data_IF_576063093991
#
_entry.id   IF_576063093991
#
_cell.length_a   1.000
_cell.length_b   1.000
_cell.length_c   1.000
_cell.angle_alpha   90.00
_cell.angle_beta   90.00
_cell.angle_gamma   90.00
#
_symmetry.space_group_name_H-M   'P 1'
#
loop_
_entity.id
_entity.type
_entity.pdbx_description
1 polymer ?
#
# COMPACT_ATOMS: atom_id res chain seq x y z
N UNK A 1 5.03 -14.65 22.06
CA UNK A 1 3.79 -15.49 22.94
C UNK A 1 3.82 -15.82 24.07
N UNK A 2 2.41 -15.24 24.80
CA UNK A 2 2.29 -15.48 26.22
C UNK A 2 2.80 -17.21 26.49
N UNK A 3 3.24 -17.47 27.43
CA UNK A 3 2.83 -19.01 28.53
C UNK A 3 1.68 -19.24 28.39
N UNK A 4 1.18 -20.90 28.22
CA UNK A 4 -0.01 -21.12 28.88
C UNK A 4 -0.15 -20.76 30.59
N UNK A 5 0.66 -20.63 31.41
CA UNK A 5 0.60 -20.07 32.42
C UNK A 5 0.12 -18.80 32.29
N UNK A 6 0.80 -17.67 31.98
CA UNK A 6 0.18 -16.74 31.55
C UNK A 6 -1.23 -16.42 31.45
N UNK A 7 -1.31 -17.11 30.18
CA UNK A 7 -3.09 -16.99 29.50
C UNK A 7 -3.87 -17.90 30.84
N UNK A 8 -3.95 -18.67 31.67
CA UNK A 8 -4.64 -18.96 32.60
C UNK A 8 -4.94 -18.43 33.64
N UNK A 9 -3.68 -17.58 33.86
CA UNK A 9 -3.73 -16.90 34.80
C UNK A 9 -4.86 -15.19 34.87
N UNK A 10 -4.79 -14.98 33.00
CA UNK A 10 -5.58 -13.96 33.00
C UNK A 10 -6.87 -14.27 33.00
N UNK A 11 -7.19 -15.62 32.21
CA UNK A 11 -8.61 -16.31 32.55
C UNK A 11 -9.25 -16.30 33.64
N UNK A 12 -8.34 -16.64 34.48
CA UNK A 12 -8.61 -16.75 36.03
C UNK A 12 -9.10 -15.67 36.44
N UNK A 13 -8.45 -14.66 36.20
CA UNK A 13 -8.75 -13.04 36.51
C UNK A 13 -9.70 -12.65 36.05
N UNK A 14 -10.27 -12.56 34.36
CA UNK A 14 -11.34 -12.79 33.59
C UNK A 14 -12.79 -13.09 34.66
N UNK A 15 -12.73 -14.22 35.08
CA UNK A 15 -13.99 -14.83 35.63
C UNK A 15 -14.06 -14.34 36.64
N UNK A 16 -13.34 -13.45 37.71
CA UNK A 16 -13.45 -12.41 38.95
C UNK A 16 -14.50 -11.27 38.32
N UNK A 17 -14.45 -11.04 37.13
CA UNK A 17 -14.98 -9.66 36.58
C UNK A 17 -16.56 -10.54 36.93
N UNK A 18 -16.57 -11.73 36.34
CA UNK A 18 -17.66 -12.06 35.75
C UNK A 18 -18.99 -12.94 37.10
N UNK A 19 -18.00 -13.44 37.61
CA UNK A 19 -18.75 -13.86 38.86
C UNK A 19 -18.90 -12.70 40.09
N UNK A 20 -18.05 -11.57 40.06
CA UNK A 20 -17.88 -10.50 41.01
C UNK A 20 -18.18 -10.99 42.38
N UNK A 21 -17.62 -12.26 42.44
CA UNK A 21 -17.11 -13.07 43.79
C UNK A 21 -16.49 -11.99 44.83
N UNK A 22 -16.09 -12.03 45.68
CA UNK A 22 -15.19 -11.09 46.54
C UNK A 22 -14.74 -9.78 46.22
N UNK A 23 -15.90 -9.13 45.55
CA UNK A 23 -14.97 -7.77 45.21
C UNK A 23 -15.52 -6.79 46.43
N UNK A 24 -14.61 -6.12 46.30
CA UNK A 24 -14.32 -5.06 47.81
C UNK A 24 -14.28 -4.05 47.46
N UNK A 25 -15.04 -3.47 46.21
CA UNK A 25 -14.66 -2.15 46.07
C UNK A 25 -15.96 -2.24 45.01
N UNK A 26 -16.86 -0.69 44.91
CA UNK A 26 -17.89 -0.03 43.95
C UNK A 26 -17.55 1.13 43.50
N UNK A 27 -17.19 0.82 42.09
CA UNK A 27 -17.26 2.55 40.97
C UNK A 27 -18.97 2.76 40.99
N UNK A 28 -19.13 4.06 41.33
CA UNK A 28 -20.27 4.42 41.01
C UNK A 28 -19.68 5.44 39.73
N UNK A 29 -21.10 5.20 38.82
CA UNK A 29 -21.12 5.90 37.57
C UNK A 29 -22.36 6.50 37.10
N UNK A 30 -23.08 7.15 36.67
CA UNK A 30 -24.24 7.59 36.37
C UNK A 30 -25.22 7.04 37.37
N UNK A 31 -25.57 6.42 37.34
CA UNK A 31 -27.04 5.54 37.65
C UNK A 31 -26.38 3.95 37.81
N UNK A 32 -25.07 2.99 37.30
CA UNK A 32 -24.54 2.02 37.40
C UNK A 32 -23.37 1.72 38.79
N UNK A 33 -23.95 0.86 39.06
CA UNK A 33 -23.38 0.19 40.53
C UNK A 33 -21.88 -0.82 40.18
N UNK A 34 -21.06 -0.58 39.37
CA UNK A 34 -19.85 -1.45 39.26
C UNK A 34 -18.83 -2.56 39.87
N UNK A 35 -19.32 -3.57 40.76
CA UNK A 35 -18.69 -4.11 41.67
C UNK A 35 -17.32 -4.65 40.54
N UNK A 36 -16.00 -4.35 41.92
CA UNK A 36 -14.58 -4.33 41.51
C UNK A 36 -13.74 -4.83 42.27
N UNK A 37 -12.62 -5.48 41.99
CA UNK A 37 -11.81 -5.65 43.03
C UNK A 37 -10.47 -4.83 42.98
N UNK A 38 -10.46 -4.03 44.05
CA UNK A 38 -9.35 -3.31 44.50
C UNK A 38 -7.70 -4.18 44.26
N UNK A 39 -7.74 -4.84 44.46
CA UNK A 39 -6.51 -5.34 44.23
C UNK A 39 -6.22 -5.38 42.93
N UNK A 40 -7.16 -5.77 41.89
CA UNK A 40 -7.25 -6.04 40.60
C UNK A 40 -6.76 -4.68 40.22
N UNK A 41 -7.86 -3.46 40.14
CA UNK A 41 -7.71 -2.39 39.50
C UNK A 41 -6.39 -1.35 40.01
N UNK A 42 -5.84 -1.69 41.59
CA UNK A 42 -4.35 -0.69 41.97
C UNK A 42 -3.90 -1.14 41.67
N UNK A 43 -3.60 -2.55 40.97
CA UNK A 43 -2.35 -3.20 40.31
C UNK A 43 -1.84 -2.52 39.21
N UNK A 44 -3.36 -2.53 38.32
CA UNK A 44 -3.12 -1.95 37.03
C UNK A 44 -3.11 -0.01 36.82
N UNK A 45 -3.43 0.69 37.61
CA UNK A 45 -3.50 1.85 37.40
C UNK A 45 -3.05 2.47 38.90
N UNK A 46 -1.80 3.24 38.69
CA UNK A 46 -1.58 4.09 40.34
C UNK A 46 -2.39 5.41 40.16
N UNK A 47 -2.93 5.58 39.49
CA UNK A 47 -4.23 6.85 40.08
C UNK A 47 -5.70 6.04 40.64
N UNK A 48 -6.05 5.01 40.48
CA UNK A 48 -6.85 4.10 41.27
C UNK A 48 -6.43 3.84 42.14
N UNK A 49 -5.06 3.07 42.06
CA UNK A 49 -4.07 2.89 43.95
C UNK A 49 -3.79 4.10 44.74
N UNK A 50 -3.80 5.55 44.19
CA UNK A 50 -3.87 6.55 45.03
C UNK A 50 -5.24 7.00 45.48
N UNK A 51 -6.43 6.97 44.71
CA UNK A 51 -7.90 7.05 45.01
C UNK A 51 -8.00 5.83 45.87
N UNK A 52 -7.69 4.88 45.78
CA UNK A 52 -7.96 3.56 46.89
C UNK A 52 -7.45 3.66 47.94
N UNK A 53 -6.29 4.38 48.48
CA UNK A 53 -5.39 4.48 49.86
C UNK A 53 -6.50 5.07 50.77
N UNK A 54 -6.17 4.21 51.88
CA UNK A 54 -6.92 4.85 52.99
C UNK A 54 -6.97 5.55 53.81
N UNK A 55 -6.33 6.62 53.41
CA UNK A 55 -6.25 8.61 53.31
C UNK A 55 -7.27 9.09 52.90
N UNK A 56 -8.12 8.34 51.98
CA UNK A 56 -9.06 9.71 51.03
C UNK A 56 -10.58 8.79 51.39
N UNK A 57 -11.83 8.91 51.40
CA UNK A 57 -12.88 8.58 51.95
C UNK A 57 -13.21 7.39 51.21
N UNK A 58 -12.77 7.35 49.65
CA UNK A 58 -13.03 6.03 49.04
C UNK A 58 -12.13 5.08 49.75
N UNK A 59 -11.02 4.95 49.79
CA UNK A 59 -10.35 3.88 50.43
C UNK A 59 -11.03 3.58 51.46
N UNK A 60 -11.88 4.14 52.65
CA UNK A 60 -12.65 3.75 53.34
C UNK A 60 -13.89 3.59 53.18
N UNK A 61 -14.35 3.78 52.43
CA UNK A 61 -15.73 3.58 52.08
C UNK A 61 -15.99 2.13 51.23
N UNK A 62 -15.01 2.28 50.32
CA UNK A 62 -14.95 1.08 48.97
C UNK A 62 -15.98 1.23 48.13
N UNK A 63 -16.09 3.15 47.83
CA UNK A 63 -17.02 3.61 46.95
C UNK A 63 -16.11 4.62 46.29
N UNK A 64 -16.35 4.65 44.96
CA UNK A 64 -15.52 5.31 44.02
C UNK A 64 -16.88 6.19 43.30
N UNK A 65 -17.17 7.48 43.33
CA UNK A 65 -17.52 7.90 42.78
C UNK A 65 -17.30 8.79 41.53
N UNK A 66 -17.45 8.77 40.17
CA UNK A 66 -17.05 8.87 38.92
C UNK A 66 -17.65 10.23 38.14
N UNK A 67 -17.90 10.94 38.01
CA UNK A 67 -18.46 11.62 36.98
C UNK A 67 -17.68 12.30 36.02
N UNK A 68 -16.20 12.30 35.94
CA UNK A 68 -15.47 12.29 33.89
C UNK A 68 -15.80 11.86 33.15
N UNK A 69 -16.20 10.24 32.87
CA UNK A 69 -16.53 9.83 32.18
C UNK A 69 -17.68 9.08 31.98
N UNK A 70 -18.39 8.86 30.70
CA UNK A 70 -19.95 7.68 30.90
C UNK A 70 -19.41 6.01 31.71
N UNK A 71 -20.53 5.70 31.75
CA UNK A 71 -20.71 4.49 32.28
C UNK A 71 -20.06 3.33 31.50
N UNK A 72 -20.26 3.82 30.31
CA UNK A 72 -20.22 2.88 29.17
C UNK A 72 -18.07 2.78 28.93
N UNK A 73 -17.67 3.78 29.32
CA UNK A 73 -16.55 4.40 29.00
C UNK A 73 -15.58 3.63 30.35
N UNK A 74 -16.62 3.50 31.49
CA UNK A 74 -15.90 3.07 32.49
C UNK A 74 -15.61 1.82 32.71
N UNK A 75 -17.04 1.20 31.70
CA UNK A 75 -17.34 -0.14 32.02
C UNK A 75 -16.10 -1.01 30.71
N UNK A 76 -16.08 -0.36 29.90
CA UNK A 76 -14.64 -0.88 29.32
C UNK A 76 -13.06 -0.60 29.84
N UNK A 77 -12.84 0.12 30.34
CA UNK A 77 -11.60 0.39 31.36
C UNK A 77 -11.99 -0.57 31.85
N UNK A 78 -12.89 -0.87 32.58
CA UNK A 78 -12.52 -1.81 33.76
C UNK A 78 -12.39 -3.54 32.71
N UNK A 79 -13.39 -3.55 32.00
CA UNK A 79 -12.66 -4.84 31.00
C UNK A 79 -11.66 -4.93 30.45
N UNK A 80 -10.96 -3.92 30.25
CA UNK A 80 -9.57 -4.01 29.74
C UNK A 80 -9.03 -4.71 30.82
N UNK A 81 -8.85 -4.05 31.85
CA UNK A 81 -8.31 -4.22 33.49
C UNK A 81 -8.18 -5.46 33.52
N UNK A 82 -9.62 -6.28 33.44
CA UNK A 82 -9.59 -7.29 33.72
C UNK A 82 -9.46 -8.96 32.30
N UNK A 83 -9.76 -8.35 31.16
CA UNK A 83 -9.68 -9.29 30.12
C UNK A 83 -8.40 -9.16 28.82
N UNK A 84 -7.89 -7.32 29.27
CA UNK A 84 -6.76 -7.13 28.38
C UNK A 84 -7.62 -6.33 26.74
N UNK A 85 -8.31 -6.68 26.66
CA UNK A 85 -9.41 -6.35 25.70
C UNK A 85 -10.42 -5.45 25.87
N UNK A 86 -11.50 -4.68 25.43
CA UNK A 86 -12.51 -4.31 25.52
C UNK A 86 -13.38 -4.85 24.32
N UNK A 87 -14.67 -4.12 24.18
CA UNK A 87 -15.60 -4.56 23.66
C UNK A 87 -16.78 -2.96 23.13
N UNK A 88 -16.75 -2.91 21.84
CA UNK A 88 -17.94 -1.96 21.87
C UNK A 88 -18.86 -2.68 21.11
N UNK A 89 -19.66 -2.54 21.93
CA UNK A 89 -21.39 -4.00 21.72
C UNK A 89 -22.11 -2.55 21.68
N UNK A 90 -23.01 -2.64 20.80
CA UNK A 90 -24.55 -1.74 20.39
C UNK A 90 -25.21 -1.73 22.02
N UNK A 91 -25.11 -0.67 22.43
CA UNK A 91 -26.35 -0.64 23.76
C UNK A 91 -27.23 -1.57 23.32
N UNK A 92 -27.43 -3.33 24.67
CA UNK A 92 -28.42 -3.68 24.36
C UNK A 92 -29.91 -2.63 24.46
N UNK A 93 -31.07 -2.78 24.04
CA UNK A 93 -32.17 -2.38 24.54
C UNK A 93 -32.26 -2.33 25.89
N UNK A 94 -32.45 -0.89 26.74
CA UNK A 94 -32.67 -1.53 28.37
C UNK A 94 -34.23 -1.70 28.39
N UNK A 95 -34.07 -3.10 28.76
CA UNK A 95 -35.93 -3.30 28.68
C UNK A 95 -36.22 -2.74 29.84
N UNK A 96 -36.52 -1.24 30.02
CA UNK A 96 -37.65 -1.36 31.21
C UNK A 96 -38.79 -1.73 30.90
N UNK A 97 -39.09 -2.69 31.59
CA UNK A 97 -40.26 -3.18 31.66
C UNK A 97 -40.86 -3.29 33.25
N UNK A 98 -41.18 -1.73 33.37
CA UNK A 98 -41.64 -2.06 34.98
C UNK A 98 -42.63 -2.95 35.28
N UNK A 99 -42.24 -3.53 37.29
CA UNK A 99 -43.02 -3.71 37.80
C UNK A 99 -44.78 -3.35 37.49
N UNK A 100 -45.12 -4.25 37.79
CA UNK A 100 -46.47 -4.27 37.67
C UNK A 100 -47.23 -5.59 38.22
N UNK A 101 -48.09 -6.12 39.86
CA UNK A 101 -48.65 -6.67 39.93
C UNK A 101 -48.92 -8.18 40.17
N UNK A 102 -48.27 -8.70 41.48
CA UNK A 102 -49.08 -9.97 41.70
C UNK A 102 -50.59 -9.57 42.29
N UNK A 103 -51.28 -10.43 41.54
CA UNK A 103 -52.53 -10.66 42.38
C UNK A 103 -53.12 -12.44 42.24
N UNK A 104 -53.58 -12.66 43.26
CA UNK A 104 -53.37 -14.38 43.64
C UNK A 104 -54.98 -14.65 42.79
N UNK A 105 -55.07 -15.93 42.18
CA UNK A 105 -55.49 -17.28 42.25
C UNK A 105 -55.33 -18.39 41.83
N UNK A 106 -55.14 -19.46 41.66
CA UNK A 106 -55.08 -20.74 41.37
C UNK A 106 -56.75 -21.57 40.86
N UNK A 107 -56.70 -22.93 40.05
CA UNK A 107 -56.40 -22.96 39.21
C UNK A 107 -57.82 -24.22 38.09
N UNK A 108 -57.17 -25.08 37.62
CA UNK A 108 -57.65 -26.18 36.29
C UNK A 108 -58.41 -25.49 35.19
N UNK A 109 -58.30 -26.30 34.22
CA UNK A 109 -58.59 -28.09 34.28
C UNK A 109 -57.60 -28.69 32.95
N UNK A 110 -57.48 -30.01 32.86
CA UNK A 110 -57.46 -30.66 31.94
C UNK A 110 -58.26 -30.87 30.59
N UNK A 111 -58.35 -30.99 29.45
CA UNK A 111 -59.11 -32.41 28.55
C UNK A 111 -58.03 -31.96 27.20
N UNK A 112 -58.12 -33.36 26.65
CA UNK A 112 -57.06 -34.12 25.62
C UNK A 112 -57.62 -34.24 23.98
N UNK A 113 -56.31 -34.52 23.22
CA UNK A 113 -56.91 -34.63 21.91
C UNK A 113 -57.65 -33.94 20.62
N UNK A 114 -57.11 -33.56 19.49
CA UNK A 114 -56.92 -34.92 18.60
C UNK A 114 -56.17 -34.44 17.22
N UNK A 115 -55.76 -35.03 16.39
CA UNK A 115 -54.89 -34.21 15.42
C UNK A 115 -55.68 -34.04 13.68
N UNK A 116 -55.33 -33.28 13.29
CA UNK A 116 -55.46 -33.57 11.58
C UNK A 116 -54.31 -33.04 11.20
N UNK A 117 -53.60 -33.51 9.96
CA UNK A 117 -52.40 -33.83 9.04
C UNK A 117 -53.09 -32.24 8.46
N UNK A 118 -51.82 -31.86 7.76
CA UNK A 118 -51.25 -31.34 5.99
C UNK A 118 -51.86 -30.16 5.84
N UNK A 119 -51.41 -28.95 6.27
CA UNK A 119 -51.15 -28.16 4.93
C UNK A 119 -49.88 -27.56 4.93
N UNK A 120 -49.49 -27.51 3.88
CA UNK A 120 -47.86 -27.08 3.39
C UNK A 120 -47.41 -25.75 2.79
N UNK A 121 -46.68 -25.05 3.99
CA UNK A 121 -46.32 -23.53 4.09
C UNK A 121 -44.78 -24.12 3.44
N UNK A 122 -45.03 -22.52 2.28
CA UNK A 122 -43.34 -22.94 1.83
C UNK A 122 -41.91 -22.32 3.54
N UNK A 123 -41.02 -23.45 3.48
CA UNK A 123 -40.20 -22.83 4.34
C UNK A 123 -39.10 -21.48 3.75
N UNK A 124 -39.80 -20.33 4.32
CA UNK A 124 -39.00 -19.48 4.27
C UNK A 124 -37.46 -20.02 5.41
N UNK A 125 -36.20 -19.74 4.53
CA UNK A 125 -35.08 -20.01 5.28
C UNK A 125 -35.19 -18.51 6.75
N UNK A 126 -35.19 -19.83 7.77
CA UNK A 126 -34.50 -18.95 9.04
C UNK A 126 -34.13 -17.36 9.20
N UNK A 127 -34.21 -17.21 9.61
CA UNK A 127 -33.18 -15.60 10.59
C UNK A 127 -32.13 -16.22 10.56
N UNK A 128 -31.50 -15.12 9.90
CA UNK A 128 -30.13 -14.52 10.75
C UNK A 128 -30.30 -13.28 11.25
N UNK A 129 -30.91 -13.44 12.71
CA UNK A 129 -31.08 -11.95 13.01
C UNK A 129 -29.60 -11.27 13.26
N UNK A 130 -29.56 -10.24 12.04
CA UNK A 130 -28.23 -9.86 11.68
C UNK A 130 -28.10 -9.22 13.27
N UNK A 131 -26.91 -9.22 13.94
CA UNK A 131 -26.61 -8.38 14.98
C UNK A 131 -26.13 -6.86 14.98
N UNK A 132 -26.97 -6.16 15.50
CA UNK A 132 -27.01 -4.98 14.85
C UNK A 132 -25.38 -4.34 14.85
N UNK A 133 -25.18 -3.78 13.67
CA UNK A 133 -24.40 -3.70 13.10
C UNK A 133 -23.96 -2.04 13.92
N UNK A 134 -22.97 -1.95 14.79
CA UNK A 134 -22.95 -0.65 15.66
C UNK A 134 -22.83 0.89 13.91
N UNK A 135 -22.51 1.52 14.75
CA UNK A 135 -22.49 2.77 13.33
C UNK A 135 -21.38 3.45 13.52
N UNK A 136 -20.13 3.14 12.58
CA UNK A 136 -18.87 3.05 12.36
C UNK A 136 -18.42 4.49 13.71
N UNK A 137 -18.85 5.24 13.23
CA UNK A 137 -18.99 6.96 14.13
C UNK A 137 -18.88 6.43 15.83
N UNK A 138 -19.92 6.26 16.28
CA UNK A 138 -19.96 5.20 17.48
C UNK A 138 -19.13 4.72 18.19
N UNK A 139 -18.70 3.52 17.14
CA UNK A 139 -17.42 2.91 17.72
C UNK A 139 -16.04 3.72 17.58
N UNK A 140 -16.23 4.49 16.70
CA UNK A 140 -14.61 6.10 16.65
C UNK A 140 -15.07 6.59 18.04
N UNK A 141 -16.18 7.15 18.16
CA UNK A 141 -16.22 7.95 19.24
C UNK A 141 -16.07 6.72 21.10
N UNK A 142 -16.24 6.07 20.63
CA UNK A 142 -16.32 4.44 22.18
C UNK A 142 -14.41 4.25 22.39
N UNK A 143 -13.81 3.93 20.68
CA UNK A 143 -12.33 4.08 21.41
C UNK A 143 -11.96 5.44 21.40
N UNK A 144 -12.13 6.68 20.80
CA UNK A 144 -11.99 7.80 21.29
C UNK A 144 -11.89 8.21 22.89
N UNK A 145 -12.76 7.40 23.12
CA UNK A 145 -13.20 7.48 24.90
C UNK A 145 -12.47 6.86 25.71
N UNK A 146 -12.45 5.31 24.94
CA UNK A 146 -11.34 4.50 25.51
C UNK A 146 -10.14 4.69 25.86
N UNK A 147 -9.42 5.76 24.71
CA UNK A 147 -8.74 6.14 24.40
C UNK A 147 -7.69 7.47 25.77
N UNK A 148 -9.37 8.20 25.68
CA UNK A 148 -9.20 9.07 27.12
C UNK A 148 -8.90 8.78 28.35
N UNK A 149 -9.82 7.91 28.40
CA UNK A 149 -9.85 7.34 29.96
C UNK A 149 -8.69 6.43 30.45
N UNK A 150 -7.96 5.78 29.28
CA UNK A 150 -6.58 5.00 29.65
C UNK A 150 -5.62 6.06 29.68
N UNK A 151 -5.55 7.39 28.95
CA UNK A 151 -4.38 8.66 29.60
C UNK A 151 -4.79 8.94 30.86
N UNK A 152 -5.95 9.24 31.06
CA UNK A 152 -6.44 9.36 32.64
C UNK A 152 -6.27 8.54 33.95
N UNK A 153 -6.08 7.58 33.78
CA UNK A 153 -6.05 6.69 34.56
C UNK A 153 -4.72 5.79 34.42
N UNK A 154 -3.56 6.64 33.77
CA UNK A 154 -2.08 6.06 33.64
C UNK A 154 -2.38 4.18 33.07
N UNK A 155 -3.25 4.08 32.19
CA UNK A 155 -3.34 2.68 31.11
C UNK A 155 -2.47 3.02 30.05
N UNK A 156 -0.98 3.08 30.29
CA UNK A 156 -0.52 2.92 28.28
C UNK A 156 -1.29 2.29 27.32
N UNK A 157 -1.24 1.31 27.86
CA UNK A 157 -1.53 -0.35 26.96
C UNK A 157 -2.66 -0.07 27.00
N UNK A 158 -4.11 0.20 27.94
CA UNK A 158 -5.24 0.45 26.97
C UNK A 158 -5.68 1.64 26.01
N UNK A 159 -4.78 2.67 26.39
CA UNK A 159 -4.32 4.19 25.68
C UNK A 159 -3.80 3.63 23.95
N UNK A 160 -2.96 2.90 23.88
CA UNK A 160 -2.29 1.88 22.71
C UNK A 160 -3.45 1.39 21.83
N UNK A 161 -3.99 0.21 22.71
CA UNK A 161 -5.18 -0.58 22.29
C UNK A 161 -6.73 0.10 21.30
N UNK A 162 -6.40 1.42 22.11
CA UNK A 162 -7.57 2.26 21.55
C UNK A 162 -7.63 3.10 20.32
N UNK A 163 -6.23 3.45 20.28
CA UNK A 163 -5.50 3.90 19.09
C UNK A 163 -5.74 3.00 17.98
N UNK A 164 -4.92 2.23 18.43
CA UNK A 164 -4.79 0.69 17.20
C UNK A 164 -6.49 0.33 16.70
N UNK A 165 -7.31 0.32 17.55
CA UNK A 165 -8.78 -0.40 17.32
C UNK A 165 -9.79 0.81 16.69
N UNK A 166 -9.17 2.36 17.07
CA UNK A 166 -9.81 3.28 16.18
C UNK A 166 -9.23 3.87 15.07
N UNK A 167 -7.95 3.23 14.78
CA UNK A 167 -7.66 3.32 13.43
C UNK A 167 -8.27 1.95 12.38
N UNK A 168 -8.15 1.04 12.55
CA UNK A 168 -8.70 -0.34 12.24
C UNK A 168 -10.44 0.12 12.03
N UNK A 169 -11.03 0.62 12.47
CA UNK A 169 -12.32 0.88 12.33
C UNK A 169 -12.49 2.61 11.09
N UNK A 170 -11.61 3.04 11.49
CA UNK A 170 -11.67 4.38 10.73
C UNK A 170 -11.36 3.83 9.14
N UNK A 171 -10.35 2.66 8.79
CA UNK A 171 -9.50 2.20 7.92
C UNK A 171 -10.47 1.11 7.33
N UNK A 172 -11.61 0.25 7.92
CA UNK A 172 -12.66 -0.41 7.81
C UNK A 172 -13.63 0.01 7.30
N UNK A 173 -14.30 0.50 7.64
CA UNK A 173 -15.80 1.08 7.33
C UNK A 173 -15.75 3.02 7.49
N UNK A 174 -16.31 3.81 6.94
CA UNK A 174 -16.28 5.08 6.64
C UNK A 174 -17.72 5.36 6.56
N UNK A 175 -18.39 6.54 7.02
CA UNK A 175 -19.65 6.66 6.92
C UNK A 175 -19.56 8.78 7.66
N UNK A 176 -19.89 9.57 6.41
CA UNK A 176 -20.08 10.89 6.39
C UNK A 176 -21.19 11.23 7.95
N UNK A 177 -22.52 10.34 7.59
CA UNK A 177 -23.30 10.98 8.57
C UNK A 177 -22.67 10.46 10.20
N UNK A 178 -23.15 11.29 11.15
CA UNK A 178 -22.38 11.46 12.39
C UNK A 178 -20.75 11.53 12.54
N UNK A 179 -19.98 11.76 11.61
CA UNK A 179 -18.80 11.85 12.01
C UNK A 179 -18.58 13.30 12.52
N UNK A 180 -19.00 14.33 12.41
CA UNK A 180 -19.34 16.09 12.71
C UNK A 180 -19.30 15.55 14.26
N UNK A 181 -19.79 14.56 15.01
CA UNK A 181 -20.25 14.34 16.19
C UNK A 181 -18.65 13.30 17.09
N UNK A 182 -18.19 12.87 15.99
CA UNK A 182 -16.63 12.04 16.20
C UNK A 182 -15.67 13.32 16.46
N UNK A 183 -15.60 14.50 15.50
CA UNK A 183 -14.90 15.31 15.37
C UNK A 183 -14.81 16.39 16.98
N UNK A 184 -16.27 16.59 17.42
CA UNK A 184 -16.75 17.20 18.95
C UNK A 184 -16.41 16.11 19.43
N UNK A 185 -16.21 15.31 19.33
CA UNK A 185 -16.14 14.08 20.97
C UNK A 185 -14.03 14.28 20.88
N UNK A 186 -13.23 13.77 20.24
CA UNK A 186 -12.03 14.18 20.00
C UNK A 186 -11.24 15.64 20.41
N UNK A 187 -11.91 16.77 20.21
CA UNK A 187 -11.87 17.54 20.69
C UNK A 187 -12.07 17.76 21.72
N UNK A 188 -13.44 17.74 22.62
CA UNK A 188 -13.93 17.84 23.49
C UNK A 188 -12.71 16.54 24.74
N UNK A 189 -12.27 15.67 24.26
CA UNK A 189 -11.47 14.71 24.69
C UNK A 189 -9.37 14.90 25.09
N UNK A 190 -9.57 15.61 23.54
CA UNK A 190 -7.89 15.51 23.25
C UNK A 190 -7.78 17.02 23.82
N UNK A 191 -7.22 17.53 25.49
CA UNK A 191 -6.87 18.65 25.48
C UNK A 191 -5.56 18.44 24.43
N UNK A 192 -5.15 20.26 24.50
CA UNK A 192 -4.46 21.17 23.55
C UNK A 192 -2.99 20.20 23.16
N UNK A 193 -2.69 19.23 23.94
CA UNK A 193 -1.31 18.71 23.84
C UNK A 193 -1.16 17.07 23.12
N UNK A 194 -2.64 16.12 23.09
CA UNK A 194 -3.00 15.31 22.47
C UNK A 194 -3.01 15.67 21.41
N UNK A 195 -1.50 15.22 20.64
CA UNK A 195 -1.73 15.46 18.91
C UNK A 195 -1.80 13.92 18.28
N UNK A 196 -1.55 12.77 18.79
CA UNK A 196 -1.45 11.63 18.43
C UNK A 196 -3.19 11.00 18.04
N UNK A 197 -4.39 11.50 18.43
CA UNK A 197 -5.36 11.16 18.24
C UNK A 197 -6.20 12.16 17.26
N UNK A 198 -5.81 13.36 17.40
CA UNK A 198 -6.30 14.43 17.08
C UNK A 198 -5.40 14.33 15.04
N UNK A 199 -4.25 14.06 15.23
CA UNK A 199 -3.23 13.55 13.92
C UNK A 199 -4.29 12.58 13.28
N UNK A 200 -4.39 11.61 13.85
CA UNK A 200 -5.53 10.43 13.16
C UNK A 200 -6.66 10.72 12.98
N UNK A 201 -7.43 11.80 13.61
CA UNK A 201 -8.89 11.81 12.62
C UNK A 201 -8.80 12.58 11.78
N UNK A 202 -8.03 13.53 11.74
CA UNK A 202 -7.58 14.38 10.57
C UNK A 202 -6.77 13.72 9.47
N UNK A 203 -6.16 12.71 9.53
CA UNK A 203 -5.57 11.76 8.65
C UNK A 203 -7.29 11.01 7.91
N UNK A 204 -7.88 10.71 8.62
CA UNK A 204 -9.77 10.08 8.34
C UNK A 204 -10.43 11.22 7.61
N UNK A 205 -10.29 12.47 8.08
CA UNK A 205 -10.73 13.84 7.26
C UNK A 205 -10.02 13.72 5.71
N UNK A 206 -8.76 13.82 5.91
CA UNK A 206 -8.21 14.10 4.72
C UNK A 206 -8.24 12.88 3.39
N UNK A 207 -7.91 11.76 4.01
CA UNK A 207 -8.67 10.95 3.33
C UNK A 207 -9.62 10.65 2.63
N UNK A 208 -11.41 11.31 3.26
CA UNK A 208 -12.26 11.41 2.70
C UNK A 208 -12.91 12.65 2.25
N UNK A 209 -11.66 13.93 2.07
CA UNK A 209 -11.80 15.56 2.15
C UNK A 209 -12.94 15.66 1.19
N UNK A 210 -12.65 14.96 -0.12
CA UNK A 210 -13.68 14.93 -0.95
C UNK A 210 -15.19 14.79 -0.79
N UNK A 211 -15.63 14.03 -0.13
CA UNK A 211 -16.95 13.76 0.27
C UNK A 211 -17.36 14.45 1.50
N UNK A 212 -16.51 15.02 2.45
CA UNK A 212 -16.56 16.09 2.92
C UNK A 212 -17.03 17.62 2.74
N UNK A 213 -16.09 18.10 1.81
CA UNK A 213 -16.16 19.43 1.12
C UNK A 213 -17.41 19.22 0.47
N UNK A 214 -17.96 18.48 -0.74
CA UNK A 214 -19.27 17.90 -0.93
C UNK A 214 -20.45 18.00 -0.57
N UNK A 215 -20.16 17.99 0.64
CA UNK A 215 -21.38 17.94 1.67
C UNK A 215 -21.99 19.27 2.04
N UNK A 216 -22.84 19.62 2.14
CA UNK A 216 -23.63 20.49 2.18
C UNK A 216 -23.58 21.06 3.85
N UNK A 217 -24.65 20.03 4.30
CA UNK A 217 -25.03 19.73 5.67
C UNK A 217 -23.69 19.35 6.50
N UNK A 218 -22.74 18.68 6.35
CA UNK A 218 -21.63 18.72 7.29
C UNK A 218 -20.68 19.98 7.49
N UNK A 219 -20.70 20.69 6.00
CA UNK A 219 -20.02 22.01 5.77
C UNK A 219 -20.88 23.33 6.72
N UNK A 220 -22.15 23.19 6.71
CA UNK A 220 -22.87 24.18 7.67
C UNK A 220 -22.64 23.72 8.95
N UNK A 221 -22.70 22.55 9.27
CA UNK A 221 -22.40 22.10 10.84
C UNK A 221 -20.95 22.19 11.41
N UNK A 222 -19.64 22.14 10.34
CA UNK A 222 -18.35 22.61 10.37
C UNK A 222 -18.16 24.42 10.78
N UNK A 223 -19.08 25.16 10.38
CA UNK A 223 -19.26 26.82 10.19
C UNK A 223 -20.36 26.89 11.51
N UNK A 224 -21.07 26.59 11.59
CA UNK A 224 -21.79 26.83 12.75
C UNK A 224 -21.49 26.37 14.00
N UNK A 225 -21.01 25.16 14.41
CA UNK A 225 -20.74 24.32 15.43
C UNK A 225 -19.22 25.46 16.38
N UNK A 226 -19.28 25.37 17.40
CA UNK A 226 -17.81 26.30 18.20
C UNK A 226 -16.99 25.40 18.17
N UNK A 227 -17.51 24.25 18.50
CA UNK A 227 -16.52 22.85 19.40
C UNK A 227 -15.61 22.58 18.00
N UNK A 228 -16.14 22.62 16.81
CA UNK A 228 -14.93 21.79 15.82
C UNK A 228 -14.40 22.79 14.70
N UNK A 229 -14.75 24.60 15.11
CA UNK A 229 -13.70 25.13 14.56
C UNK A 229 -12.26 24.99 14.68
N UNK A 230 -11.81 24.99 15.15
CA UNK A 230 -10.16 24.45 15.61
C UNK A 230 -9.56 23.31 14.59
N UNK A 231 -10.38 22.77 15.04
CA UNK A 231 -10.97 21.10 13.63
C UNK A 231 -10.64 21.77 12.56
N UNK A 232 -11.68 22.51 12.10
CA UNK A 232 -11.75 23.12 10.61
C UNK A 232 -10.51 24.45 10.07
N UNK A 233 -9.81 24.86 10.88
CA UNK A 233 -8.81 25.81 10.81
C UNK A 233 -7.62 24.69 10.76
N UNK A 234 -7.35 23.72 11.56
CA UNK A 234 -6.23 22.59 10.93
C UNK A 234 -6.40 21.87 9.79
N UNK A 235 -7.81 21.77 9.57
CA UNK A 235 -8.16 21.07 7.94
C UNK A 235 -7.97 22.17 7.03
N UNK A 236 -7.85 23.56 6.86
CA UNK A 236 -7.78 24.40 6.09
C UNK A 236 -6.23 24.23 5.82
N UNK A 237 -5.29 24.30 7.12
CA UNK A 237 -3.52 24.40 7.16
C UNK A 237 -3.41 22.76 6.36
N UNK A 238 -4.14 22.00 7.06
CA UNK A 238 -3.49 20.35 6.46
C UNK A 238 -3.59 20.20 4.97
N UNK A 239 -4.81 20.83 4.10
CA UNK A 239 -4.80 21.02 2.55
C UNK A 239 -4.24 21.67 2.02
N UNK A 240 -3.44 23.38 2.61
CA UNK A 240 -2.92 23.81 1.73
C UNK A 240 -0.95 23.17 1.64
N UNK A 241 -0.89 22.71 3.01
CA UNK A 241 0.10 22.19 3.05
C UNK A 241 0.56 20.97 2.01
N UNK A 242 -0.59 20.09 2.36
CA UNK A 242 -1.32 18.95 1.54
C UNK A 242 -0.80 19.02 -0.22
N UNK A 243 -1.26 20.07 -0.54
CA UNK A 243 -1.32 20.91 -1.90
C UNK A 243 -0.14 21.28 -2.46
N UNK A 244 0.77 22.13 -1.20
CA UNK A 244 2.08 22.68 -1.43
C UNK A 244 3.18 21.96 -1.54
N UNK A 245 3.08 20.75 -0.74
CA UNK A 245 4.13 19.40 -0.86
C UNK A 245 4.11 18.62 -2.11
N UNK A 246 2.50 18.32 -2.89
CA UNK A 246 2.33 17.98 -4.18
C UNK A 246 2.67 18.88 -5.30
N UNK A 247 2.78 19.83 -5.23
CA UNK A 247 3.28 20.95 -5.85
C UNK A 247 4.48 21.04 -6.16
N UNK A 248 5.58 20.79 -4.94
CA UNK A 248 6.91 20.80 -4.59
C UNK A 248 7.58 19.93 -5.40
N UNK A 249 6.55 18.46 -4.95
CA UNK A 249 7.39 17.13 -5.44
C UNK A 249 6.94 17.20 -6.89
N UNK A 250 5.83 17.89 -7.85
CA UNK A 250 6.48 18.04 -9.09
C UNK A 250 6.67 18.66 -9.64
N UNK A 251 7.35 19.82 -9.01
CA UNK A 251 8.44 20.66 -9.78
C UNK A 251 9.84 20.21 -9.55
N UNK A 252 9.89 19.42 -8.54
CA UNK A 252 11.20 18.73 -8.01
C UNK A 252 11.44 17.49 -9.48
N UNK A 253 10.46 16.96 -10.05
CA UNK A 253 10.42 16.29 -10.60
C UNK A 253 10.41 16.66 -11.95
N UNK A 254 9.84 17.81 -12.55
CA UNK A 254 10.13 18.34 -13.59
C UNK A 254 11.47 19.06 -13.76
N UNK A 255 11.74 19.67 -12.45
CA UNK A 255 13.49 19.96 -12.58
C UNK A 255 13.95 18.86 -13.22
N UNK A 256 14.04 17.83 -12.48
CA UNK A 256 14.80 16.04 -13.10
C UNK A 256 14.12 16.02 -14.52
N UNK A 257 13.32 15.89 -15.09
CA UNK A 257 13.16 16.05 -16.87
C UNK A 257 13.40 16.64 -17.14
N UNK A 258 14.10 18.26 -17.30
CA UNK A 258 14.96 18.90 -17.32
C UNK A 258 16.26 19.16 -17.61
N UNK A 259 16.80 18.59 -16.23
CA UNK A 259 18.27 17.98 -16.80
C UNK A 259 18.65 17.26 -17.38
N UNK A 260 17.82 15.89 -17.18
CA UNK A 260 17.73 14.99 -18.44
C UNK A 260 17.76 15.43 -19.89
N UNK A 261 16.95 16.65 -20.39
CA UNK A 261 16.74 16.66 -21.69
C UNK A 261 18.11 17.67 -21.75
N UNK A 262 18.77 18.48 -20.85
CA UNK A 262 19.92 19.28 -21.11
C UNK A 262 21.33 18.53 -21.14
N UNK A 263 20.98 17.45 -20.28
CA UNK A 263 21.95 16.27 -20.64
C UNK A 263 22.12 15.17 -21.94
N UNK A 264 21.15 15.25 -22.44
CA UNK A 264 20.94 14.60 -23.69
C UNK A 264 21.20 15.17 -24.71
N UNK A 265 20.96 16.53 -24.95
CA UNK A 265 21.47 17.50 -26.02
C UNK A 265 22.81 17.17 -26.52
N UNK A 266 23.95 17.19 -25.66
CA UNK A 266 25.44 17.47 -26.42
C UNK A 266 25.94 15.95 -26.98
N UNK A 267 25.21 14.82 -25.97
CA UNK A 267 24.92 13.36 -26.68
C UNK A 267 24.44 13.80 -28.02
N UNK A 268 23.32 13.65 -27.89
CA UNK A 268 22.91 13.67 -29.48
C UNK A 268 24.02 14.25 -30.60
N UNK A 269 24.07 15.17 -30.23
CA UNK A 269 25.40 16.26 -31.12
C UNK A 269 26.48 15.34 -31.64
N UNK A 270 26.97 14.63 -30.46
CA UNK A 270 28.55 13.78 -30.61
C UNK A 270 27.88 12.62 -31.72
N UNK A 271 26.72 12.16 -30.97
CA UNK A 271 26.03 10.81 -31.90
C UNK A 271 25.78 11.56 -33.24
N UNK A 272 25.49 12.34 -33.56
CA UNK A 272 25.28 12.53 -35.30
C UNK A 272 26.27 13.25 -35.59
N UNK A 273 27.65 13.58 -34.75
CA UNK A 273 28.84 14.03 -35.47
C UNK A 273 29.89 12.63 -35.55
N UNK A 274 29.47 11.17 -34.75
CA UNK A 274 29.83 9.99 -35.45
C UNK A 274 29.33 9.60 -36.74
N UNK A 275 28.15 9.33 -36.41
CA UNK A 275 27.20 8.92 -37.76
C UNK A 275 27.54 10.10 -39.09
N UNK A 276 28.23 11.15 -39.11
CA UNK A 276 28.40 12.24 -40.23
C UNK A 276 29.98 11.31 -40.73
N UNK A 277 30.99 11.22 -39.53
CA UNK A 277 32.04 10.66 -39.83
C UNK A 277 32.24 9.28 -40.78
N UNK A 278 31.09 8.63 -39.71
CA UNK A 278 31.24 6.88 -40.40
C UNK A 278 30.62 6.90 -41.96
N UNK A 279 29.91 8.22 -42.09
CA UNK A 279 28.55 7.77 -43.52
C UNK A 279 30.07 7.91 -44.75
N UNK A 280 31.05 9.21 -44.08
CA UNK A 280 32.14 10.07 -45.29
C UNK A 280 33.23 8.64 -45.05
N UNK A 281 32.79 8.02 -44.18
CA UNK A 281 34.36 6.68 -43.97
C UNK A 281 33.52 5.79 -45.23
N UNK A 282 32.46 4.93 -45.24
CA UNK A 282 31.79 4.17 -46.10
C UNK A 282 31.83 4.50 -47.60
N UNK A 283 31.36 6.02 -47.51
CA UNK A 283 31.67 6.62 -49.08
C UNK A 283 32.77 6.54 -49.80
N UNK A 284 34.12 6.58 -48.87
CA UNK A 284 35.34 6.15 -49.22
C UNK A 284 35.94 5.23 -49.72
N UNK A 285 34.83 4.32 -48.74
CA UNK A 285 35.39 2.88 -48.86
C UNK A 285 35.10 2.20 -50.22
N UNK A 286 33.44 2.50 -50.03
CA UNK A 286 32.67 2.61 -51.78
C UNK A 286 33.29 2.98 -53.12
N UNK A 287 33.79 3.99 -52.82
CA UNK A 287 34.65 4.71 -53.86
C UNK A 287 35.73 3.56 -54.20
N UNK A 288 36.46 3.28 -53.43
CA UNK A 288 37.60 2.20 -53.37
C UNK A 288 36.96 1.28 -54.02
N UNK A 289 36.21 0.32 -53.64
CA UNK A 289 36.12 -1.04 -53.98
C UNK A 289 35.45 -1.19 -55.19
N UNK A 290 34.94 0.41 -55.58
CA UNK A 290 34.19 0.72 -56.77
C UNK A 290 35.46 0.86 -57.86
N UNK A 291 36.50 1.64 -57.46
CA UNK A 291 37.88 1.20 -58.51
C UNK A 291 38.23 0.29 -58.62
N UNK A 292 38.50 -0.79 -57.59
CA UNK A 292 38.92 -1.74 -57.40
C UNK A 292 38.32 -2.92 -58.72
N UNK A 293 36.88 -3.01 -58.54
CA UNK A 293 35.93 -3.78 -59.31
C UNK A 293 35.91 -3.26 -60.64
N UNK A 294 35.79 -1.87 -60.84
CA UNK A 294 36.55 -1.25 -62.04
C UNK A 294 37.36 -1.85 -63.13
N UNK A 295 38.55 -2.01 -62.53
CA UNK A 295 39.81 -2.65 -62.73
C UNK A 295 40.05 -3.74 -62.78
N UNK A 296 40.00 -4.84 -61.80
CA UNK A 296 39.80 -6.07 -61.93
C UNK A 296 38.51 -6.27 -63.21
N UNK A 297 37.38 -5.72 -63.50
CA UNK A 297 36.77 -5.70 -64.83
C UNK A 297 37.27 -5.36 -65.82
N UNK A 298 38.69 -4.15 -66.20
CA UNK A 298 39.02 -3.78 -67.20
C UNK A 298 40.33 -4.94 -67.32
N UNK A 299 41.19 -5.61 -66.45
CA UNK A 299 41.95 -6.95 -66.18
C UNK A 299 41.25 -7.68 -67.18
N UNK A 300 40.26 -8.27 -66.44
CA UNK A 300 39.36 -9.32 -67.22
C UNK A 300 39.21 -9.23 -68.60
N UNK A 301 38.48 -8.27 -68.95
CA UNK A 301 38.42 -7.86 -70.63
C UNK A 301 39.44 -8.08 -71.17
N UNK A 302 41.14 -7.69 -70.58
CA UNK A 302 42.28 -7.57 -71.39
C UNK A 302 42.68 -9.12 -71.47
N UNK A 303 41.82 -9.97 -70.69
CA UNK A 303 42.36 -11.14 -70.34
C UNK A 303 41.79 -12.22 -71.25
N UNK A 304 40.64 -11.60 -71.40
CA UNK A 304 39.95 -12.78 -72.78
C UNK A 304 39.73 -12.12 -73.88
N UNK A 305 40.48 -10.81 -74.44
CA UNK A 305 41.12 -10.89 -75.34
C UNK A 305 42.22 -11.06 -76.09
N UNK A 306 42.86 -11.61 -75.21
CA UNK A 306 44.53 -12.00 -74.88
C UNK A 306 44.15 -13.50 -75.12
N UNK A 307 43.25 -14.20 -74.68
CA UNK A 307 43.08 -15.73 -75.23
C UNK A 307 42.70 -15.77 -76.30
N UNK A 308 41.87 -14.91 -76.97
CA UNK A 308 41.48 -15.17 -78.65
C UNK A 308 42.53 -14.62 -79.59
N UNK A 309 43.87 -13.79 -78.62
CA UNK A 309 44.35 -13.74 -79.95
C UNK A 309 45.63 -14.88 -79.57
N UNK A 310 45.76 -15.70 -79.01
CA UNK A 310 46.57 -17.27 -78.93
C UNK A 310 46.40 -17.46 -79.75
N UNK A 311 47.53 -18.25 -80.26
CA UNK A 311 47.94 -18.95 -81.60
C UNK A 311 47.52 -20.30 -81.68
N UNK A 312 47.07 -21.09 -82.89
CA UNK A 312 46.40 -22.26 -82.83
C UNK A 312 47.60 -23.10 -82.29
N UNK A 313 48.34 -23.12 -82.61
CA UNK A 313 49.50 -24.03 -82.43
C UNK A 313 51.02 -23.57 -81.37
N UNK A 314 51.56 -24.29 -81.10
CA UNK A 314 52.71 -23.99 -80.08
C UNK A 314 53.99 -23.69 -81.07
N UNK A 315 54.29 -22.61 -80.95
CA UNK A 315 55.62 -22.25 -82.01
C UNK A 315 57.01 -22.79 -81.62
N UNK A 316 56.85 -23.72 -81.00
CA UNK A 316 58.05 -24.36 -80.76
C UNK A 316 57.96 -26.04 -81.85
N UNK A 317 57.98 -26.06 -82.97
CA UNK A 317 57.82 -26.86 -83.75
C UNK A 317 58.38 -28.31 -83.33
N UNK A 318 59.49 -28.57 -82.40
CA UNK A 318 59.67 -29.50 -82.31
C UNK A 318 58.63 -30.27 -80.99
N UNK A 319 57.22 -29.24 -80.49
CA UNK A 319 56.69 -29.86 -79.65
C UNK A 319 55.46 -31.20 -79.80
N UNK A 320 54.96 -30.61 -81.21
CA UNK A 320 54.14 -31.06 -82.22
C UNK A 320 52.81 -32.01 -81.19
N UNK A 321 52.38 -31.17 -81.31
CA UNK A 321 51.03 -30.94 -80.06
C UNK A 321 50.03 -30.05 -80.76
N UNK A 322 48.96 -30.32 -81.07
CA UNK A 322 47.52 -29.34 -80.95
C UNK A 322 47.34 -29.06 -79.69
N UNK A 323 47.11 -27.74 -79.39
CA UNK A 323 46.93 -27.15 -77.90
C UNK A 323 46.52 -28.62 -76.82
N UNK A 324 47.28 -28.64 -76.12
CA UNK A 324 46.31 -29.57 -74.83
C UNK A 324 46.73 -29.35 -73.28
N UNK A 325 47.39 -28.30 -72.94
CA UNK A 325 47.52 -27.63 -71.68
C UNK A 325 48.25 -26.28 -72.00
N UNK A 326 47.63 -25.21 -71.07
CA UNK A 326 48.46 -24.33 -71.02
C UNK A 326 48.64 -23.72 -69.75
N UNK A 327 49.88 -23.14 -69.50
CA UNK A 327 50.47 -22.57 -68.31
C UNK A 327 50.36 -21.49 -67.88
N UNK A 328 49.81 -20.42 -67.29
CA UNK A 328 49.59 -19.01 -67.01
C UNK A 328 50.55 -18.49 -65.51
N UNK A 329 51.67 -18.03 -65.89
CA UNK A 329 52.31 -17.46 -64.67
C UNK A 329 52.22 -16.18 -64.30
N UNK A 330 52.68 -15.40 -63.33
CA UNK A 330 52.35 -14.13 -63.26
C UNK A 330 53.43 -13.22 -63.55
N UNK A 331 53.76 -12.37 -64.31
CA UNK A 331 54.82 -11.66 -64.54
C UNK A 331 54.89 -10.72 -63.71
N UNK A 332 56.09 -10.93 -62.70
CA UNK A 332 56.01 -10.75 -61.25
C UNK A 332 55.84 -9.15 -61.18
N UNK A 333 55.27 -8.24 -60.84
CA UNK A 333 55.24 -7.17 -60.27
C UNK A 333 53.94 -6.92 -59.44
N UNK A 334 53.67 -7.27 -58.20
CA UNK A 334 52.30 -6.73 -57.57
C UNK A 334 52.93 -4.99 -57.54
N UNK A 335 51.59 -4.40 -58.63
CA UNK A 335 51.50 -3.38 -58.42
C UNK A 335 50.61 -2.67 -57.15
N UNK A 336 50.53 -1.19 -56.67
CA UNK A 336 50.34 -0.90 -55.68
C UNK A 336 48.99 -1.42 -54.95
N UNK A 337 48.19 -2.14 -56.40
CA UNK A 337 46.68 -2.05 -56.11
C UNK A 337 46.16 -3.72 -55.83
N UNK A 338 47.94 -4.50 -55.94
CA UNK A 338 47.70 -5.83 -55.40
C UNK A 338 47.14 -6.63 -56.72
N UNK A 339 46.76 -6.12 -57.74
CA UNK A 339 46.23 -7.35 -58.96
C UNK A 339 47.05 -7.06 -59.91
N UNK A 340 48.22 -7.98 -60.22
CA UNK A 340 49.01 -8.04 -61.01
C UNK A 340 48.29 -8.18 -62.64
N UNK A 341 48.58 -7.49 -63.47
CA UNK A 341 47.92 -6.68 -64.77
C UNK A 341 49.22 -7.59 -65.96
N UNK A 342 50.47 -8.12 -65.78
CA UNK A 342 50.86 -8.93 -66.34
C UNK A 342 50.77 -10.13 -66.32
N UNK A 343 50.84 -10.83 -67.52
CA UNK A 343 51.06 -12.60 -67.18
C UNK A 343 51.44 -13.48 -67.92
N UNK A 344 52.19 -14.05 -68.20
CA UNK A 344 52.90 -14.89 -69.54
C UNK A 344 52.11 -16.25 -69.82
N UNK A 345 51.62 -16.39 -70.93
CA UNK A 345 51.22 -17.52 -71.11
C UNK A 345 51.81 -18.58 -71.76
N UNK A 346 52.05 -19.66 -71.16
CA UNK A 346 53.41 -20.99 -71.76
C UNK A 346 52.89 -21.89 -72.16
N UNK A 347 53.46 -22.67 -73.00
CA UNK A 347 53.08 -23.84 -73.36
C UNK A 347 53.23 -24.88 -71.92
N UNK A 348 52.73 -25.41 -71.31
CA UNK A 348 53.12 -26.76 -70.65
C UNK A 348 54.00 -27.59 -70.45
N UNK A 349 54.46 -27.84 -71.38
CA UNK A 349 54.93 -28.83 -71.85
C UNK A 349 56.38 -28.47 -72.09
N UNK A 350 56.64 -27.19 -73.59
CA UNK A 350 58.14 -26.57 -73.52
C UNK A 350 58.36 -25.32 -72.96
N UNK A 351 57.53 -25.02 -72.43
CA UNK A 351 57.67 -23.84 -71.44
C UNK A 351 58.03 -22.42 -72.05
N UNK A 352 57.95 -22.38 -73.42
CA UNK A 352 58.00 -21.76 -74.28
C UNK A 352 56.75 -20.38 -74.32
N UNK A 353 57.30 -19.19 -74.66
CA UNK A 353 56.62 -18.00 -74.32
C UNK A 353 55.26 -17.95 -75.53
N UNK A 354 54.29 -18.14 -75.10
CA UNK A 354 53.30 -17.88 -76.85
C UNK A 354 52.68 -16.67 -76.47
N UNK A 355 53.00 -15.85 -75.65
CA UNK A 355 52.58 -14.40 -75.61
C UNK A 355 53.29 -13.97 -74.05
N UNK A 356 53.63 -12.34 -74.47
CA UNK A 356 53.75 -11.51 -73.40
C UNK A 356 52.90 -11.17 -72.38
#
# INVERSE_FOLDING_TARGET
MASIHQLTRLNDIATLRDSMNHSDLVIRCERRELHVHKAVLCSASKVLSKACDKKFEEGATGVVERTEFDADTVERMIEYIYKQTYHVDSPAPSTESSSLSSTESTPSSEDDTDGTEDDQAPSEPYNTAGKPSINTNTALIAHARAYAIGEYYELPTLQQLAMEKFEAEATSSWSINGFIDVIREVNAISGLEDRALRNKLRGVAMDHIDQLVDNDDFMTKLAELPDVQDFAADMLRATVRHQNDKFTKLDEKMRGFLQQLETAEPQIEQLMKRVTNLTAEVESNQHGADAVRTDARRAFHAFQKSIRELPSSCKNERCGREFGKLQFESAGHAGVSGLCSDWWVRCAKCKCHLKN
#
